data_IF_866947270240
#
_entry.id   IF_866947270240
#
_cell.length_a   1.000
_cell.length_b   1.000
_cell.length_c   1.000
_cell.angle_alpha   90.00
_cell.angle_beta   90.00
_cell.angle_gamma   90.00
#
_symmetry.space_group_name_H-M   'P 1'
#
loop_
_entity.id
_entity.type
_entity.pdbx_description
1 polymer ?
#
# COMPACT_ATOMS: atom_id res chain seq x y z
N UNK A 1 -15.08 -3.95 -19.34
CA UNK A 1 -14.10 -3.41 -20.22
C UNK A 1 -12.58 -4.39 -19.37
N UNK A 2 -12.95 -4.63 -18.18
CA UNK A 2 -11.62 -5.56 -17.18
C UNK A 2 -12.12 -6.52 -16.76
N UNK A 3 -13.13 -7.39 -17.10
CA UNK A 3 -13.91 -8.34 -17.33
C UNK A 3 -13.57 -9.72 -18.11
N UNK A 4 -12.91 -8.33 -19.22
CA UNK A 4 -13.08 -9.38 -20.57
C UNK A 4 -11.53 -9.61 -20.83
N UNK A 5 -10.92 -11.02 -21.39
CA UNK A 5 -9.67 -11.33 -21.53
C UNK A 5 -8.61 -10.28 -21.89
N UNK A 6 -7.71 -10.73 -22.02
CA UNK A 6 -6.21 -10.04 -22.63
C UNK A 6 -6.35 -10.31 -24.02
N UNK A 7 -6.28 -8.82 -24.56
CA UNK A 7 -6.23 -8.67 -25.96
C UNK A 7 -4.33 -8.52 -26.08
N UNK A 8 -4.27 -9.10 -27.43
CA UNK A 8 -2.84 -8.93 -28.19
C UNK A 8 -2.45 -7.29 -28.15
N UNK A 9 -3.77 -7.12 -28.57
CA UNK A 9 -3.94 -5.18 -29.11
C UNK A 9 -4.12 -4.56 -28.01
N UNK A 10 -4.24 -5.06 -26.64
CA UNK A 10 -4.91 -4.44 -25.37
C UNK A 10 -3.42 -3.22 -25.47
N UNK A 11 -3.52 -1.82 -25.21
CA UNK A 11 -1.88 -0.86 -24.84
C UNK A 11 -1.73 -1.31 -23.35
N UNK A 12 -0.25 -1.00 -22.61
CA UNK A 12 0.42 -1.61 -21.57
C UNK A 12 -0.31 -1.13 -20.44
N UNK A 13 -1.00 0.63 -20.48
CA UNK A 13 -2.09 0.45 -19.02
C UNK A 13 -3.17 -0.48 -18.69
N UNK A 14 -4.06 -0.62 -19.52
CA UNK A 14 -4.98 -1.39 -20.13
C UNK A 14 -5.13 -2.92 -19.57
N UNK A 15 -3.61 -3.39 -20.45
CA UNK A 15 -3.69 -5.04 -19.95
C UNK A 15 -2.69 -4.74 -18.72
N UNK A 16 -2.28 -3.97 -17.71
CA UNK A 16 -1.92 -4.05 -16.38
C UNK A 16 -2.81 -4.00 -15.45
N UNK A 17 -4.30 -3.15 -16.28
CA UNK A 17 -5.40 -3.24 -14.85
C UNK A 17 -6.49 -4.01 -15.22
N UNK A 18 -6.49 -4.88 -16.52
CA UNK A 18 -6.89 -5.99 -16.72
C UNK A 18 -6.55 -6.58 -15.67
N UNK A 19 -4.84 -7.55 -16.10
CA UNK A 19 -4.11 -8.25 -14.76
C UNK A 19 -4.20 -8.09 -13.30
N UNK A 20 -4.71 -6.39 -12.60
CA UNK A 20 -5.09 -6.39 -11.67
C UNK A 20 -6.39 -6.82 -11.34
N UNK A 21 -7.68 -6.50 -12.07
CA UNK A 21 -8.51 -7.24 -12.01
C UNK A 21 -8.37 -8.24 -11.54
N UNK A 22 -8.13 -9.50 -12.90
CA UNK A 22 -7.78 -10.91 -12.79
C UNK A 22 -7.31 -11.40 -11.68
N UNK A 23 -6.20 -10.68 -10.92
CA UNK A 23 -5.79 -10.83 -9.76
C UNK A 23 -6.38 -10.90 -8.33
N UNK A 24 -6.94 -9.72 -8.65
CA UNK A 24 -8.88 -9.63 -7.62
C UNK A 24 -9.78 -10.01 -7.60
N UNK A 25 -9.90 -10.80 -8.88
CA UNK A 25 -11.30 -11.75 -8.83
C UNK A 25 -10.99 -12.83 -8.61
N UNK A 26 -9.89 -13.68 -8.98
CA UNK A 26 -9.55 -14.99 -8.59
C UNK A 26 -9.86 -15.14 -6.91
N UNK A 27 -10.75 -15.47 -6.65
CA UNK A 27 -11.32 -15.88 -5.11
C UNK A 27 -10.58 -17.30 -4.66
N UNK A 28 -10.36 -18.41 -5.44
CA UNK A 28 -9.60 -19.49 -5.13
C UNK A 28 -8.24 -19.07 -4.72
N UNK A 29 -7.62 -18.17 -5.68
CA UNK A 29 -6.20 -17.75 -5.05
C UNK A 29 -6.27 -17.41 -3.90
N UNK A 30 -7.16 -16.26 -3.86
CA UNK A 30 -6.76 -15.48 -2.48
C UNK A 30 -7.37 -16.45 -1.31
N UNK A 31 -8.51 -17.29 -1.38
CA UNK A 31 -8.68 -17.82 -0.09
C UNK A 31 -7.57 -19.04 0.20
N UNK A 32 -6.82 -19.43 -1.15
CA UNK A 32 -6.16 -20.01 -0.97
C UNK A 32 -4.27 -19.72 -0.06
N UNK A 33 -4.31 -18.17 -0.14
CA UNK A 33 -3.18 -17.27 0.40
C UNK A 33 -3.88 -16.94 1.83
N UNK A 34 -4.72 -16.78 2.51
CA UNK A 34 -5.41 -16.28 3.52
C UNK A 34 -4.66 -15.09 3.24
N UNK A 35 -4.58 -14.86 5.51
CA UNK A 35 -4.08 -13.19 5.33
C UNK A 35 -2.18 -13.96 5.44
N UNK A 36 -1.95 -14.26 5.19
CA UNK A 36 -0.39 -14.46 5.03
C UNK A 36 0.35 -13.69 4.40
N UNK A 37 -0.17 -13.10 3.45
CA UNK A 37 0.18 -11.53 2.92
C UNK A 37 0.43 -10.47 3.79
N UNK A 38 -0.89 -10.42 4.70
CA UNK A 38 -0.72 -9.44 5.89
C UNK A 38 0.24 -9.76 7.02
N UNK A 39 0.16 -10.78 7.43
CA UNK A 39 1.03 -11.43 8.34
C UNK A 39 2.39 -11.12 8.24
N UNK A 40 2.97 -11.30 6.30
CA UNK A 40 4.35 -10.88 6.69
C UNK A 40 4.62 -9.85 6.40
N UNK A 41 3.99 -8.62 6.23
CA UNK A 41 3.79 -7.61 6.60
C UNK A 41 3.80 -7.06 7.79
N UNK A 42 2.75 -7.21 8.83
CA UNK A 42 3.18 -7.10 10.02
C UNK A 42 4.02 -7.35 10.73
N UNK A 43 4.32 -8.24 10.46
CA UNK A 43 5.93 -9.47 10.78
C UNK A 43 7.39 -8.51 10.78
N UNK A 44 6.98 -7.44 9.68
CA UNK A 44 8.07 -6.72 9.45
C UNK A 44 8.38 -5.92 10.53
N UNK A 45 7.98 -6.03 11.14
CA UNK A 45 8.13 -4.29 12.30
C UNK A 45 7.94 -4.78 13.48
N UNK A 46 7.81 -5.95 13.62
CA UNK A 46 7.61 -6.58 15.31
C UNK A 46 6.53 -7.16 15.38
N UNK A 47 5.40 -7.23 14.31
CA UNK A 47 4.17 -7.49 14.73
C UNK A 47 3.33 -6.78 15.20
N UNK A 48 1.93 -6.96 15.59
CA UNK A 48 0.97 -6.59 16.02
C UNK A 48 0.84 -6.66 17.42
N UNK A 49 1.09 -5.86 18.84
CA UNK A 49 0.72 -6.23 19.95
C UNK A 49 0.13 -7.03 20.49
N UNK A 50 -1.37 -6.98 19.73
CA UNK A 50 -2.46 -7.66 20.30
C UNK A 50 -2.60 -9.02 19.71
N UNK A 51 -1.66 -9.63 18.96
CA UNK A 51 -1.98 -11.22 18.58
C UNK A 51 -0.40 -11.75 19.06
N UNK A 52 0.27 -10.77 19.37
CA UNK A 52 2.02 -11.33 19.99
C UNK A 52 1.73 -11.42 21.88
N UNK A 53 2.83 -12.49 22.43
CA UNK A 53 2.70 -12.78 23.60
C UNK A 53 3.17 -11.43 24.26
N UNK A 54 2.72 -10.87 25.48
CA UNK A 54 3.47 -9.85 26.06
C UNK A 54 4.53 -9.91 26.09
N UNK A 55 5.05 -10.66 26.74
CA UNK A 55 6.41 -11.00 26.95
C UNK A 55 8.07 -10.90 25.88
N UNK A 56 7.30 -11.51 24.38
CA UNK A 56 7.99 -11.40 23.01
C UNK A 56 7.51 -10.38 22.25
N UNK A 57 6.60 -9.08 22.28
CA UNK A 57 6.71 -7.74 22.24
C UNK A 57 6.88 -6.79 23.03
N UNK A 58 7.79 -5.74 21.78
CA UNK A 58 9.59 -4.76 22.76
C UNK A 58 9.01 -3.67 21.81
N UNK A 59 8.70 -2.68 23.01
CA UNK A 59 8.64 -1.23 22.10
C UNK A 59 10.08 -0.71 21.92
N UNK A 60 11.22 -1.63 22.63
CA UNK A 60 12.28 -1.18 22.08
C UNK A 60 13.13 -1.61 20.53
N UNK A 61 12.32 -2.49 20.10
CA UNK A 61 12.52 -2.93 18.78
C UNK A 61 12.64 -2.63 17.86
N UNK A 62 11.38 -1.80 17.70
CA UNK A 62 11.22 -0.59 16.58
C UNK A 62 10.96 0.99 17.15
N UNK A 63 11.57 2.01 16.25
CA UNK A 63 10.54 3.59 16.57
C UNK A 63 9.68 3.47 15.78
N UNK A 64 8.22 4.29 16.41
CA UNK A 64 7.45 4.00 15.71
C UNK A 64 7.56 5.26 13.96
N UNK A 65 8.93 5.71 13.72
CA UNK A 65 9.00 6.28 12.72
C UNK A 65 9.47 4.42 11.72
N UNK A 66 10.10 4.37 12.09
CA UNK A 66 10.63 2.47 11.61
C UNK A 66 9.14 2.02 10.86
N UNK A 67 8.24 2.10 12.10
CA UNK A 67 6.79 1.49 11.70
C UNK A 67 6.54 1.79 10.13
N UNK A 68 6.39 3.40 11.08
CA UNK A 68 5.51 4.10 9.57
C UNK A 68 6.32 4.36 8.56
N UNK A 69 8.12 4.19 8.18
CA UNK A 69 8.49 4.16 6.71
C UNK A 69 8.07 2.46 6.59
N UNK A 70 8.34 1.86 6.98
CA UNK A 70 8.02 0.57 6.34
C UNK A 70 6.22 0.35 6.06
N UNK A 71 5.71 1.03 6.63
CA UNK A 71 3.97 1.05 5.52
C UNK A 71 4.27 2.45 4.70
N UNK A 72 5.17 3.21 4.64
CA UNK A 72 5.38 4.06 3.82
C UNK A 72 5.56 3.10 2.14
N UNK A 73 6.41 2.89 2.60
CA UNK A 73 7.20 1.72 1.18
C UNK A 73 6.03 0.70 0.24
N UNK A 74 4.81 0.24 1.22
CA UNK A 74 3.53 -0.35 0.51
C UNK A 74 2.88 0.53 0.17
N UNK A 75 2.23 1.24 1.17
CA UNK A 75 1.19 1.56 0.87
C UNK A 75 1.38 3.71 0.17
N UNK A 76 2.63 3.93 0.09
CA UNK A 76 2.57 5.69 -0.27
C UNK A 76 1.82 6.66 0.51
N UNK A 77 1.84 6.02 1.57
CA UNK A 77 1.16 6.65 2.50
C UNK A 77 1.63 6.90 3.49
N UNK A 78 1.59 7.74 4.91
CA UNK A 78 2.40 7.81 6.13
C UNK A 78 1.06 7.62 6.52
N UNK A 79 0.85 6.66 7.74
CA UNK A 79 -0.50 6.54 8.56
C UNK A 79 -1.06 7.53 9.75
N UNK A 80 0.40 7.89 10.44
CA UNK A 80 0.16 8.44 11.51
C UNK A 80 -0.08 10.61 11.15
N UNK A 81 0.21 10.86 9.72
CA UNK A 81 0.03 12.71 9.18
C UNK A 81 -0.70 12.22 7.66
N UNK A 82 -0.87 12.99 7.17
CA UNK A 82 -1.45 13.38 5.37
C UNK A 82 -0.55 14.46 5.05
N UNK A 83 0.51 14.20 4.79
CA UNK A 83 1.23 15.31 3.50
C UNK A 83 0.44 15.39 2.38
N UNK A 84 0.40 16.42 2.18
CA UNK A 84 -0.43 16.67 0.73
C UNK A 84 0.11 18.08 0.01
N UNK A 85 0.77 17.66 -0.51
CA UNK A 85 1.20 18.95 -1.79
C UNK A 85 0.22 19.93 -2.28
N UNK A 86 -0.04 20.78 -1.55
CA UNK A 86 -0.84 22.01 -2.13
C UNK A 86 -0.27 22.73 -3.14
N UNK A 87 -0.82 23.41 -3.97
CA UNK A 87 -0.40 24.18 -4.87
C UNK A 87 -1.22 25.72 -4.33
N UNK A 88 -0.54 26.93 -4.90
CA UNK A 88 -0.41 27.89 -5.31
C UNK A 88 -0.71 28.48 -6.45
N UNK A 89 -1.93 29.21 -6.77
CA UNK A 89 -1.72 29.72 -8.19
C UNK A 89 -1.34 31.40 -7.90
N UNK A 90 -0.32 31.89 -8.36
CA UNK A 90 -0.28 33.21 -8.30
C UNK A 90 -1.17 34.16 -8.86
N UNK A 91 -0.50 35.12 -8.94
CA UNK A 91 -2.05 36.36 -9.84
C UNK A 91 -2.18 35.96 -11.75
N UNK A 92 -0.82 35.56 -11.72
CA UNK A 92 -0.33 35.08 -13.23
C UNK A 92 -0.72 33.56 -13.66
N UNK A 93 -1.25 32.85 -12.70
CA UNK A 93 -2.03 31.64 -13.28
C UNK A 93 -1.15 30.64 -12.88
N UNK A 94 0.61 31.07 -12.74
CA UNK A 94 1.36 29.82 -12.07
C UNK A 94 1.19 28.86 -10.98
N UNK A 95 1.19 27.58 -10.74
CA UNK A 95 0.86 26.68 -10.16
C UNK A 95 2.19 26.49 -9.61
N UNK A 96 2.33 26.84 -8.20
CA UNK A 96 3.99 26.98 -7.26
C UNK A 96 3.89 26.22 -6.36
N UNK A 97 4.28 25.05 -6.13
CA UNK A 97 4.00 24.51 -4.97
C UNK A 97 4.45 24.85 -3.54
N UNK A 98 3.12 24.35 -2.65
CA UNK A 98 3.63 24.80 -0.86
C UNK A 98 4.09 23.82 -0.57
N UNK A 99 5.34 23.91 0.36
CA UNK A 99 6.05 23.11 0.90
C UNK A 99 5.45 23.49 2.19
#
# INVERSE_FOLDING_TARGET
>A
ILEVELEPTDILPVRQAKKWYGACMDRAERVKRGLRPVESIVMQTGGWPMIIESEEWSEDDFSWQDVEKNYFYITGKLTFYDIEASWNTDDNGIANQIL
#
